data_IF_318974715674
#
_entry.id   IF_318974715674
#
_cell.length_a   1.000
_cell.length_b   1.000
_cell.length_c   1.000
_cell.angle_alpha   90.00
_cell.angle_beta   90.00
_cell.angle_gamma   90.00
#
_symmetry.space_group_name_H-M   'P 1'
#
loop_
_entity.id
_entity.type
_entity.pdbx_description
1 polymer ?
#
# COMPACT_ATOMS: atom_id res chain seq x y z
N UNK A 1 34.24 -0.70 0.04
CA UNK A 1 33.22 -0.89 0.81
C UNK A 1 33.94 -2.39 0.81
N UNK A 2 33.58 -3.15 1.96
CA UNK A 2 33.83 -4.34 2.27
C UNK A 2 32.71 -4.58 1.95
N UNK A 3 33.13 -6.25 1.30
CA UNK A 3 31.89 -6.97 0.74
C UNK A 3 30.88 -7.66 2.17
N UNK A 4 30.08 -6.61 2.89
CA UNK A 4 29.03 -7.09 3.94
C UNK A 4 28.54 -8.62 3.53
N UNK A 5 29.08 -9.74 3.99
CA UNK A 5 28.43 -11.11 3.78
C UNK A 5 27.22 -10.69 4.44
N UNK A 6 25.96 -11.02 3.41
CA UNK A 6 24.76 -10.94 3.06
C UNK A 6 24.19 -11.34 4.63
N UNK A 7 24.66 -12.51 4.37
CA UNK A 7 24.53 -13.96 5.86
C UNK A 7 25.01 -12.91 6.92
N UNK A 8 25.89 -11.95 7.33
CA UNK A 8 26.40 -11.73 9.05
C UNK A 8 25.19 -10.73 9.20
N UNK A 9 24.45 -9.93 8.45
CA UNK A 9 23.56 -8.87 8.27
C UNK A 9 22.35 -8.99 8.66
N UNK A 10 21.62 -10.00 8.25
CA UNK A 10 20.39 -10.41 8.60
C UNK A 10 20.13 -11.52 9.29
N UNK A 11 21.36 -12.05 10.06
CA UNK A 11 21.47 -13.08 11.05
C UNK A 11 22.03 -13.24 11.87
N UNK A 12 23.09 -12.46 12.13
CA UNK A 12 23.93 -12.54 13.14
C UNK A 12 24.66 -13.53 13.14
N UNK A 13 25.04 -14.06 11.82
CA UNK A 13 25.72 -15.51 11.42
C UNK A 13 25.43 -16.60 11.81
N UNK A 14 23.88 -16.43 11.64
CA UNK A 14 23.24 -17.44 12.14
C UNK A 14 22.65 -18.59 11.04
N UNK A 15 22.64 -18.07 9.93
CA UNK A 15 22.21 -19.15 8.68
C UNK A 15 23.06 -20.79 8.46
N UNK A 16 22.41 -21.42 8.13
CA UNK A 16 23.07 -22.73 8.13
C UNK A 16 23.75 -22.20 7.15
N UNK A 17 24.82 -23.63 7.51
CA UNK A 17 25.84 -23.89 6.31
C UNK A 17 25.31 -24.20 5.10
N UNK A 18 26.17 -24.02 4.08
CA UNK A 18 25.46 -23.89 2.85
C UNK A 18 24.30 -22.75 2.32
N UNK A 19 23.81 -22.16 2.91
CA UNK A 19 23.04 -21.35 2.58
C UNK A 19 23.87 -20.35 1.18
N UNK A 20 23.31 -20.33 0.06
CA UNK A 20 24.08 -19.43 -0.85
C UNK A 20 22.64 -18.33 -1.13
N UNK A 21 23.17 -17.11 -1.73
CA UNK A 21 22.19 -16.12 -2.58
C UNK A 21 22.25 -16.66 -4.15
N UNK A 22 20.89 -17.27 -4.77
CA UNK A 22 20.41 -17.57 -6.01
C UNK A 22 21.26 -17.22 -6.94
N UNK A 23 22.45 -17.62 -7.75
CA UNK A 23 23.18 -17.16 -8.79
C UNK A 23 22.18 -15.93 -9.81
N UNK A 24 20.70 -16.15 -9.68
CA UNK A 24 20.26 -15.08 -10.79
C UNK A 24 20.05 -13.82 -9.90
N UNK A 25 20.12 -13.52 -8.77
CA UNK A 25 20.02 -12.17 -8.41
C UNK A 25 21.86 -11.25 -8.48
N UNK A 26 22.31 -12.32 -8.57
CA UNK A 26 23.95 -11.68 -9.61
C UNK A 26 23.74 -11.28 -10.89
N UNK A 27 24.24 -10.02 -11.04
CA UNK A 27 24.69 -9.24 -12.17
C UNK A 27 26.59 -9.62 -12.09
N UNK A 28 26.70 -9.94 -13.68
CA UNK A 28 28.54 -10.78 -13.02
C UNK A 28 29.46 -10.96 -12.20
N UNK A 29 28.62 -11.82 -11.79
CA UNK A 29 28.89 -12.77 -10.14
C UNK A 29 28.81 -11.95 -9.22
N UNK A 30 28.44 -10.46 -9.17
CA UNK A 30 27.96 -10.10 -7.99
C UNK A 30 26.73 -9.97 -7.37
N UNK A 31 26.54 -9.63 -6.45
CA UNK A 31 25.43 -9.51 -5.80
C UNK A 31 24.48 -8.00 -6.42
N UNK A 32 23.47 -8.33 -7.21
CA UNK A 32 22.73 -6.47 -7.29
C UNK A 32 21.49 -6.38 -6.88
N UNK A 33 21.62 -5.32 -6.22
CA UNK A 33 20.27 -4.80 -5.12
C UNK A 33 19.35 -4.57 -6.21
N UNK A 34 19.73 -4.14 -7.30
CA UNK A 34 18.31 -3.49 -8.76
C UNK A 34 17.80 -5.10 -8.49
N UNK A 35 18.79 -6.36 -9.06
CA UNK A 35 17.80 -7.13 -9.02
C UNK A 35 17.17 -8.01 -8.33
N UNK A 36 17.87 -8.22 -7.10
CA UNK A 36 17.51 -8.84 -5.95
C UNK A 36 15.65 -7.72 -5.83
N UNK A 37 16.10 -6.70 -5.59
CA UNK A 37 14.29 -5.56 -5.36
C UNK A 37 13.25 -6.13 -6.44
N UNK A 38 13.78 -6.41 -7.78
CA UNK A 38 12.90 -6.44 -8.58
C UNK A 38 12.25 -8.30 -8.64
N UNK A 39 13.41 -8.75 -8.39
CA UNK A 39 12.53 -10.00 -7.96
C UNK A 39 11.62 -10.24 -6.43
N UNK A 40 12.22 -9.75 -5.73
CA UNK A 40 10.83 -9.48 -4.24
C UNK A 40 9.80 -8.58 -4.38
N UNK A 41 9.83 -7.45 -5.31
CA UNK A 41 8.41 -7.49 -5.93
C UNK A 41 7.97 -8.38 -7.03
N UNK A 42 8.88 -8.85 -7.75
CA UNK A 42 7.74 -9.98 -8.54
C UNK A 42 6.99 -10.94 -7.84
N UNK A 43 7.78 -11.62 -6.86
CA UNK A 43 7.64 -12.05 -6.04
C UNK A 43 6.66 -12.37 -5.07
N UNK A 44 6.86 -11.20 -3.98
CA UNK A 44 5.98 -10.89 -3.35
C UNK A 44 4.81 -9.82 -3.33
N UNK A 45 4.97 -9.34 -4.74
CA UNK A 45 3.91 -7.98 -4.89
C UNK A 45 3.33 -9.00 -5.92
N UNK A 46 4.14 -9.02 -6.61
CA UNK A 46 3.62 -9.72 -8.61
C UNK A 46 3.58 -8.63 -9.54
N UNK A 47 2.78 -8.42 -10.54
CA UNK A 47 2.54 -7.54 -11.59
C UNK A 47 0.95 -7.46 -11.45
N UNK A 48 0.43 -6.24 -10.79
CA UNK A 48 -1.07 -6.10 -11.24
C UNK A 48 -1.25 -5.32 -12.79
N UNK A 49 -2.20 -6.18 -13.11
CA UNK A 49 -2.79 -6.11 -14.53
C UNK A 49 -3.44 -5.06 -14.66
N UNK A 50 -3.07 -4.06 -15.18
CA UNK A 50 -3.64 -2.97 -15.58
C UNK A 50 -4.43 -2.70 -16.67
N UNK A 51 -4.36 -3.55 -17.55
CA UNK A 51 -4.85 -3.42 -18.63
C UNK A 51 -6.47 -4.23 -18.74
N UNK A 52 -7.36 -2.84 -19.73
CA UNK A 52 -8.79 -2.32 -19.63
C UNK A 52 -9.57 -2.18 -18.42
N UNK A 53 -8.92 -1.31 -17.12
CA UNK A 53 -8.60 -0.53 -15.78
C UNK A 53 -9.52 0.45 -16.17
N UNK A 54 -10.63 0.76 -16.29
CA UNK A 54 -11.21 1.81 -15.91
C UNK A 54 -11.38 2.56 -14.98
N UNK A 55 -10.87 4.07 -14.04
CA UNK A 55 -11.02 4.50 -12.85
C UNK A 55 -11.75 5.58 -12.75
N UNK A 56 -12.99 5.78 -12.47
CA UNK A 56 -13.44 7.19 -11.83
C UNK A 56 -13.38 7.81 -10.78
N UNK A 57 -13.59 8.98 -10.32
CA UNK A 57 -13.18 9.58 -8.58
C UNK A 57 -14.67 10.60 -8.66
N UNK A 58 -15.19 10.20 -7.79
CA UNK A 58 -15.90 11.07 -6.97
C UNK A 58 -15.73 11.86 -5.74
N UNK A 59 -16.01 13.15 -5.34
CA UNK A 59 -16.28 13.53 -4.00
C UNK A 59 -17.15 13.22 -3.48
N UNK A 60 -17.24 12.43 -1.79
CA UNK A 60 -18.01 11.89 -1.18
C UNK A 60 -18.01 12.68 0.14
N UNK A 61 -17.29 13.74 0.37
CA UNK A 61 -17.28 14.20 1.79
C UNK A 61 -18.83 14.00 2.32
N UNK A 62 -19.42 14.80 2.08
CA UNK A 62 -20.59 15.49 2.32
C UNK A 62 -21.81 14.38 2.26
N UNK A 63 -21.35 13.30 2.15
CA UNK A 63 -22.66 12.06 1.68
C UNK A 63 -22.06 10.53 2.71
N UNK A 64 -19.95 10.71 3.07
CA UNK A 64 -19.84 9.31 3.91
C UNK A 64 -19.00 9.32 5.10
N UNK A 65 -19.36 11.19 5.31
CA UNK A 65 -18.63 11.13 6.25
C UNK A 65 -19.34 12.53 7.09
N UNK A 66 -19.78 11.35 8.35
CA UNK A 66 -20.70 12.46 9.77
C UNK A 66 -19.67 13.06 10.65
N UNK A 67 -17.94 12.62 11.03
CA UNK A 67 -17.50 12.85 11.87
C UNK A 67 -16.85 14.18 11.58
N UNK A 68 -16.17 14.61 12.62
CA UNK A 68 -16.02 16.34 13.15
C UNK A 68 -14.47 16.06 13.29
N UNK A 69 -13.06 15.52 11.76
CA UNK A 69 -12.07 15.73 11.96
C UNK A 69 -11.24 17.09 12.67
N UNK A 70 -12.34 18.33 12.37
CA UNK A 70 -11.46 19.58 12.84
C UNK A 70 -11.06 19.42 14.57
N UNK A 71 -11.98 18.57 15.00
CA UNK A 71 -11.63 18.58 16.50
C UNK A 71 -10.47 17.45 16.87
N UNK A 72 -10.05 16.35 15.98
CA UNK A 72 -8.88 15.98 16.07
C UNK A 72 -7.81 16.55 15.91
N UNK A 73 -7.74 17.27 15.00
CA UNK A 73 -6.80 17.45 14.11
C UNK A 73 -6.44 19.45 14.43
N UNK A 74 -7.31 19.46 15.22
CA UNK A 74 -6.96 20.95 15.58
C UNK A 74 -7.22 21.55 14.39
N UNK A 75 -7.87 21.86 13.55
CA UNK A 75 -8.27 22.26 12.40
C UNK A 75 -6.85 22.68 11.63
N UNK A 76 -6.06 21.91 11.51
CA UNK A 76 -4.71 21.80 10.88
C UNK A 76 -4.41 21.18 9.54
N UNK A 77 -5.37 20.44 8.92
CA UNK A 77 -6.47 19.73 7.79
C UNK A 77 -7.03 20.34 7.22
N UNK A 78 -7.30 20.34 6.07
CA UNK A 78 -8.87 20.11 5.16
C UNK A 78 -8.68 18.36 4.99
N UNK A 79 -9.76 17.98 5.11
CA UNK A 79 -10.35 16.40 5.20
C UNK A 79 -11.21 16.69 4.03
N UNK A 80 -11.28 15.59 2.62
CA UNK A 80 -12.08 15.19 1.68
C UNK A 80 -11.77 13.73 1.26
N UNK A 81 -13.28 13.07 1.52
CA UNK A 81 -13.43 12.06 1.44
C UNK A 81 -13.24 11.85 -0.48
N UNK A 82 -12.95 10.99 -1.25
CA UNK A 82 -12.92 10.27 -2.55
C UNK A 82 -13.17 8.85 -2.60
N UNK A 83 -14.37 8.66 -3.64
CA UNK A 83 -14.36 7.59 -4.00
C UNK A 83 -14.03 7.39 -4.95
N UNK A 84 -13.32 6.10 -5.18
CA UNK A 84 -12.64 5.31 -6.43
C UNK A 84 -13.86 4.36 -6.87
N UNK A 85 -14.32 4.63 -8.12
CA UNK A 85 -14.85 3.59 -8.76
C UNK A 85 -14.29 2.79 -9.86
N UNK A 86 -13.80 1.76 -10.15
CA UNK A 86 -12.96 0.70 -10.38
C UNK A 86 -14.01 -0.30 -11.72
N UNK A 87 -13.95 -0.09 -12.78
CA UNK A 87 -14.50 -1.23 -13.85
C UNK A 87 -13.31 -1.78 -14.51
N UNK A 88 -13.59 -3.24 -14.61
CA UNK A 88 -12.26 -4.12 -15.48
C UNK A 88 -13.24 -5.33 -15.76
N UNK A 89 -13.16 -5.86 -16.64
CA UNK A 89 -14.45 -6.85 -17.45
C UNK A 89 -14.99 -7.18 -17.47
N UNK A 90 -16.09 -6.32 -17.04
CA UNK A 90 -17.08 -6.47 -16.60
C UNK A 90 -17.46 -6.33 -14.94
N UNK A 91 -17.21 -6.41 -14.33
CA UNK A 91 -16.70 -6.94 -12.69
C UNK A 91 -16.59 -5.27 -12.04
N UNK A 92 -17.39 -4.13 -11.58
CA UNK A 92 -16.98 -3.51 -10.69
C UNK A 92 -16.73 -3.43 -9.24
N UNK A 93 -15.94 -2.53 -8.66
CA UNK A 93 -15.44 -2.66 -7.41
C UNK A 93 -15.32 -0.71 -7.23
N UNK A 94 -15.13 -0.49 -6.01
CA UNK A 94 -15.28 0.39 -4.94
C UNK A 94 -14.64 0.63 -3.80
N UNK A 95 -13.89 1.55 -3.70
CA UNK A 95 -13.49 2.03 -2.54
C UNK A 95 -13.27 3.44 -2.54
N UNK A 96 -12.93 3.52 -0.66
CA UNK A 96 -12.69 4.97 -0.69
C UNK A 96 -11.44 5.44 0.01
N UNK A 97 -11.02 6.70 0.06
CA UNK A 97 -9.49 7.48 0.41
C UNK A 97 -10.27 8.36 0.69
N UNK A 98 -9.56 8.41 2.28
CA UNK A 98 -9.85 9.74 3.14
C UNK A 98 -8.24 10.41 3.37
N UNK A 99 -8.64 11.57 2.32
CA UNK A 99 -7.85 12.36 2.08
C UNK A 99 -7.45 13.91 3.42
N UNK A 100 -6.46 13.84 4.00
CA UNK A 100 -6.45 14.85 4.51
C UNK A 100 -5.04 15.62 4.55
N UNK A 101 -5.34 17.02 3.95
CA UNK A 101 -3.88 17.85 3.47
C UNK A 101 -4.12 18.89 4.85
N UNK A 102 -2.82 19.09 4.96
CA UNK A 102 -2.57 20.75 5.56
C UNK A 102 -2.93 21.27 5.52
N UNK A 103 -3.73 22.79 6.43
CA UNK A 103 -4.27 23.79 5.81
C UNK A 103 -2.84 24.46 5.65
N UNK A 104 -1.70 24.41 5.92
CA UNK A 104 -0.55 24.89 5.45
C UNK A 104 0.43 24.00 5.24
N UNK A 105 0.48 24.20 3.90
CA UNK A 105 1.22 23.55 2.77
C UNK A 105 2.36 23.77 2.35
N UNK A 106 3.46 23.00 2.84
CA UNK A 106 4.58 23.39 2.78
C UNK A 106 5.11 22.42 1.45
N UNK A 107 4.71 21.52 1.18
CA UNK A 107 5.20 20.83 0.14
C UNK A 107 4.20 20.09 -0.76
N UNK A 108 4.07 19.59 -1.53
CA UNK A 108 2.85 18.51 -2.25
C UNK A 108 3.62 17.13 -1.79
N UNK A 109 4.10 16.60 -1.04
CA UNK A 109 4.20 15.29 -0.27
C UNK A 109 3.26 14.67 0.10
N UNK A 110 2.73 13.50 -0.28
CA UNK A 110 2.15 12.84 0.39
C UNK A 110 1.97 11.36 1.31
N UNK A 111 1.61 10.69 1.70
CA UNK A 111 2.03 9.08 2.47
C UNK A 111 0.59 8.08 1.78
N UNK A 112 0.66 7.34 1.49
CA UNK A 112 -0.92 6.44 1.09
C UNK A 112 -0.38 6.14 2.20
N UNK A 113 -1.78 5.61 3.56
CA UNK A 113 -1.13 4.75 4.39
C UNK A 113 -3.00 3.81 4.26
N UNK A 114 -2.04 2.98 4.07
CA UNK A 114 -3.18 1.61 4.49
C UNK A 114 -3.65 0.87 5.80
N UNK A 115 -4.48 1.08 6.14
CA UNK A 115 -4.50 0.96 7.97
C UNK A 115 -6.22 -0.20 8.00
N UNK A 116 -5.68 -0.80 8.89
CA UNK A 116 -6.78 -1.67 9.65
C UNK A 116 -7.92 -0.91 10.22
N UNK A 117 -8.02 -0.15 10.82
CA UNK A 117 -9.30 0.79 11.40
C UNK A 117 -9.47 1.47 10.00
N UNK A 118 -10.44 1.63 10.35
CA UNK A 118 -11.64 2.68 8.95
C UNK A 118 -11.26 4.35 9.43
N UNK A 119 -11.15 4.72 10.45
CA UNK A 119 -11.01 6.13 10.84
C UNK A 119 -9.81 6.49 11.18
N UNK A 120 -9.32 7.84 11.20
CA UNK A 120 -8.69 8.01 12.14
C UNK A 120 -9.04 8.59 13.44
N UNK A 121 -8.27 9.18 14.03
CA UNK A 121 -6.79 8.75 14.58
C UNK A 121 -6.47 7.41 14.91
N UNK A 122 -5.36 6.55 14.04
CA UNK A 122 -5.13 5.46 14.79
C UNK A 122 -3.50 5.04 15.52
N UNK A 123 -3.42 4.56 16.13
CA UNK A 123 -1.92 3.89 16.95
C UNK A 123 -0.74 4.03 15.82
N UNK A 124 -1.21 3.40 14.45
CA UNK A 124 -0.21 3.25 13.01
C UNK A 124 -0.32 4.28 12.56
N UNK A 125 -1.18 5.40 12.62
CA UNK A 125 -0.70 6.61 10.92
C UNK A 125 -0.24 7.86 12.38
N UNK A 126 1.09 8.30 12.47
CA UNK A 126 0.98 9.70 13.02
C UNK A 126 0.74 11.16 12.63
N UNK A 127 -0.80 10.53 12.10
CA UNK A 127 -1.56 11.94 11.38
C UNK A 127 -1.20 13.16 11.28
N UNK A 128 -1.12 13.18 12.68
CA UNK A 128 -0.69 14.54 13.65
C UNK A 128 0.58 15.54 13.20
N UNK A 129 1.73 14.70 13.33
CA UNK A 129 3.14 15.05 13.30
C UNK A 129 3.20 15.30 11.84
N UNK A 130 2.42 14.42 10.72
CA UNK A 130 2.35 14.29 9.47
C UNK A 130 2.26 15.69 8.92
N UNK A 131 0.62 15.97 9.64
CA UNK A 131 -0.02 17.38 9.41
C UNK A 131 0.94 18.22 9.63
N UNK A 132 2.15 18.76 10.88
CA UNK A 132 2.59 19.44 11.37
C UNK A 132 3.78 19.91 10.77
N UNK A 133 4.51 18.30 10.12
CA UNK A 133 5.20 18.49 8.69
C UNK A 133 5.35 18.99 7.37
N UNK A 134 3.59 19.40 7.39
CA UNK A 134 3.11 19.80 6.16
C UNK A 134 3.04 18.40 4.86
N UNK A 135 3.13 17.31 5.47
CA UNK A 135 2.74 15.78 4.69
C UNK A 135 0.72 15.97 4.74
N UNK A 136 0.79 15.40 3.61
CA UNK A 136 -0.23 15.21 3.41
C UNK A 136 -0.74 13.51 3.45
N UNK A 137 -2.02 12.85 4.24
CA UNK A 137 -2.40 11.52 4.42
C UNK A 137 -3.37 11.30 3.19
N UNK A 138 -3.19 10.21 2.68
CA UNK A 138 -4.39 9.16 2.11
C UNK A 138 -4.72 8.08 2.43
N UNK A 139 -5.44 8.02 3.49
CA UNK A 139 -5.79 6.93 4.46
C UNK A 139 -6.96 6.03 3.58
N UNK A 140 -6.72 4.84 3.79
CA UNK A 140 -6.92 3.92 2.94
C UNK A 140 -7.53 2.20 4.45
N UNK A 141 -8.66 2.04 3.98
CA UNK A 141 -9.06 1.22 4.58
C UNK A 141 -9.07 -0.42 4.52
N UNK A 142 -8.46 -0.95 4.78
CA UNK A 142 -7.54 -2.34 4.23
C UNK A 142 -9.11 -3.51 3.87
N UNK A 143 -10.19 -3.17 4.25
CA UNK A 143 -11.11 -4.15 3.81
C UNK A 143 -11.92 -3.64 2.60
N UNK A 144 -11.46 -2.26 2.42
CA UNK A 144 -12.32 -1.95 0.96
C UNK A 144 -11.80 -2.15 -0.12
N UNK A 145 -9.78 -2.53 -0.14
CA UNK A 145 -9.10 -3.04 -0.55
C UNK A 145 -9.06 -4.61 -0.96
N UNK A 146 -9.10 -5.03 0.39
CA UNK A 146 -8.47 -6.39 0.42
C UNK A 146 -8.84 -7.21 1.61
N UNK A 147 -9.22 -8.25 1.89
CA UNK A 147 -9.55 -9.24 3.80
C UNK A 147 -7.87 -9.29 3.74
N UNK A 148 -7.45 -9.23 4.89
CA UNK A 148 -6.66 -9.92 5.47
C UNK A 148 -6.93 -11.45 5.81
N UNK A 149 -7.86 -12.03 5.05
CA UNK A 149 -8.25 -13.47 5.26
C UNK A 149 -7.90 -14.68 4.49
N UNK A 150 -6.98 -14.45 3.06
CA UNK A 150 -7.38 -14.97 1.84
C UNK A 150 -8.76 -15.05 1.14
N UNK A 151 -9.74 -14.42 1.80
CA UNK A 151 -10.94 -14.22 0.57
C UNK A 151 -10.56 -13.05 -0.38
N UNK A 152 -10.17 -12.95 -1.38
CA UNK A 152 -9.76 -12.36 -2.00
C UNK A 152 -11.40 -12.12 -3.07
N UNK A 153 -12.66 -12.60 -2.56
CA UNK A 153 -13.51 -12.03 -3.13
C UNK A 153 -14.39 -10.80 -2.28
N UNK A 154 -13.80 -9.99 -2.13
CA UNK A 154 -14.16 -8.57 -1.36
C UNK A 154 -13.02 -7.50 -2.07
N UNK A 155 -13.43 -6.38 -1.53
CA UNK A 155 -12.86 -5.28 -1.90
C UNK A 155 -12.49 -5.17 -3.84
N UNK A 156 -11.52 -4.37 -3.81
CA UNK A 156 -10.99 -4.22 -5.09
C UNK A 156 -10.50 -5.31 -5.62
N UNK A 157 -9.95 -6.39 -4.98
CA UNK A 157 -9.13 -7.69 -5.21
C UNK A 157 -9.94 -8.63 -6.50
N UNK A 158 -11.15 -9.13 -6.57
CA UNK A 158 -11.97 -10.09 -7.22
C UNK A 158 -11.74 -9.06 -9.04
N UNK A 159 -11.20 -7.77 -8.89
CA UNK A 159 -11.29 -7.01 -10.10
C UNK A 159 -9.56 -7.95 -11.03
N UNK A 160 -8.60 -7.93 -10.12
CA UNK A 160 -7.55 -8.20 -10.11
C UNK A 160 -6.62 -9.88 -9.86
N UNK A 161 -7.30 -10.88 -9.30
CA UNK A 161 -6.83 -11.75 -8.69
C UNK A 161 -8.37 -12.48 -9.07
N UNK A 162 -7.99 -14.55 -9.22
CA UNK A 162 -8.58 -15.13 -9.58
C UNK A 162 -8.89 -16.21 -8.54
N UNK A 163 -10.52 -16.14 -7.13
CA UNK A 163 -10.27 -16.96 -6.49
C UNK A 163 -9.57 -18.59 -6.05
N UNK A 164 -9.65 -19.18 -7.46
CA UNK A 164 -9.37 -20.08 -8.12
C UNK A 164 -8.01 -20.73 -7.93
N UNK A 165 -7.19 -19.07 -8.12
CA UNK A 165 -5.38 -19.41 -7.82
C UNK A 165 -5.09 -19.11 -6.69
N UNK A 166 -4.66 -19.60 -6.00
CA UNK A 166 -4.08 -19.35 -4.20
C UNK A 166 -2.76 -19.03 -4.27
N UNK A 167 -1.81 -19.34 -5.45
CA UNK A 167 -0.52 -18.84 -5.50
C UNK A 167 -0.05 -18.27 -6.47
N UNK A 168 -1.04 -17.02 -7.41
CA UNK A 168 -1.00 -16.40 -8.39
C UNK A 168 -0.20 -15.42 -7.05
N UNK A 169 1.15 -14.68 -8.25
CA UNK A 169 2.39 -13.83 -7.71
C UNK A 169 1.13 -12.44 -7.86
N UNK A 170 1.54 -11.65 -6.72
CA UNK A 170 0.69 -10.27 -7.15
C UNK A 170 -0.05 -10.36 -5.68
N UNK A 171 -1.08 -11.77 -5.64
CA UNK A 171 -1.95 -11.10 -4.09
C UNK A 171 -1.87 -11.05 -2.89
N UNK A 172 0.01 -10.71 -2.65
CA UNK A 172 -0.01 -10.32 -1.46
C UNK A 172 0.15 -8.36 -1.28
N UNK A 173 -0.35 -8.04 -2.61
CA UNK A 173 -0.17 -6.58 -3.14
C UNK A 173 -1.30 -6.01 -3.05
N UNK A 174 -3.14 -7.09 -2.93
CA UNK A 174 -4.27 -6.67 -2.86
C UNK A 174 -4.65 -6.87 -1.28
#
# INVERSE_FOLDING_TARGET
MKNLEFNSVLTGGRYPKGFSLPDYLRKNGKFSREKTLSEIVREEYGEIDESGLKISVKNVTDEKFDGDYGYFFCNKAKHTALEFMLEKNGKNAAFVADLFVPTKIMSYNFVVHLDFMKYLPTKYCPVEELMDGGIAVAHLYYKEISTDDGDFSSGIAPLFCDRSDSYAPGKLSL
#
